data_IF_972128637853
#
_entry.id   IF_972128637853
#
_cell.length_a   1.000
_cell.length_b   1.000
_cell.length_c   1.000
_cell.angle_alpha   90.00
_cell.angle_beta   90.00
_cell.angle_gamma   90.00
#
_symmetry.space_group_name_H-M   'P 1'
#
loop_
_entity.id
_entity.type
_entity.pdbx_description
1 polymer ?
#
# COMPACT_ATOMS: atom_id res chain seq x y z
N UNK A 1 27.48 -31.13 29.27
CA UNK A 1 26.72 -31.15 29.04
C UNK A 1 25.38 -30.69 28.56
N UNK A 2 24.82 -30.25 29.76
CA UNK A 2 23.77 -29.06 29.68
C UNK A 2 23.71 -27.79 28.82
N UNK A 3 24.85 -27.03 28.60
CA UNK A 3 25.60 -25.74 27.98
C UNK A 3 25.42 -25.96 26.80
N UNK A 4 25.84 -27.61 26.44
CA UNK A 4 25.21 -28.24 24.76
C UNK A 4 23.87 -27.60 24.20
N UNK A 5 22.84 -28.28 25.35
CA UNK A 5 21.38 -28.39 25.03
C UNK A 5 21.06 -27.24 25.08
N UNK A 6 21.39 -26.09 25.50
CA UNK A 6 20.51 -25.01 26.00
C UNK A 6 21.13 -23.95 24.71
N UNK A 7 22.42 -23.87 23.94
CA UNK A 7 22.72 -23.74 22.96
C UNK A 7 21.77 -24.25 21.69
N UNK A 8 21.33 -25.10 21.36
CA UNK A 8 21.11 -26.11 20.63
C UNK A 8 19.63 -25.54 20.57
N UNK A 9 18.94 -25.55 21.73
CA UNK A 9 17.77 -24.78 22.09
C UNK A 9 17.87 -23.09 21.27
N UNK A 10 18.16 -22.40 22.00
CA UNK A 10 18.87 -20.83 21.92
C UNK A 10 18.58 -21.01 19.81
N UNK A 11 19.43 -21.68 19.41
CA UNK A 11 19.70 -21.60 18.00
C UNK A 11 18.62 -21.85 17.00
N UNK A 12 17.69 -23.51 17.49
CA UNK A 12 16.52 -23.59 17.06
C UNK A 12 15.11 -22.28 17.08
N UNK A 13 15.08 -21.92 18.31
CA UNK A 13 14.02 -20.63 18.16
C UNK A 13 14.34 -19.59 17.87
N UNK A 14 15.82 -19.01 17.80
CA UNK A 14 16.14 -17.78 16.44
C UNK A 14 15.84 -18.00 15.37
N UNK A 15 16.17 -19.62 14.94
CA UNK A 15 15.37 -20.22 13.27
C UNK A 15 14.23 -19.88 13.30
N UNK A 16 13.32 -20.56 14.19
CA UNK A 16 12.29 -20.35 14.26
C UNK A 16 11.73 -18.55 14.10
N UNK A 17 11.69 -18.04 14.63
CA UNK A 17 11.78 -16.99 14.70
C UNK A 17 12.02 -16.03 13.42
N UNK A 18 13.02 -16.58 12.75
CA UNK A 18 13.35 -16.23 11.37
C UNK A 18 12.48 -16.13 10.58
N UNK A 19 11.98 -17.72 10.57
CA UNK A 19 11.09 -18.23 9.31
C UNK A 19 10.09 -17.16 9.80
N UNK A 20 9.25 -17.43 10.63
CA UNK A 20 8.16 -16.74 11.36
C UNK A 20 8.24 -15.14 10.50
N UNK A 21 9.08 -14.68 10.77
CA UNK A 21 9.27 -12.86 10.18
C UNK A 21 9.74 -13.35 8.62
N UNK A 22 10.05 -13.76 8.18
CA UNK A 22 10.07 -14.18 6.98
C UNK A 22 8.73 -14.32 6.07
N UNK A 23 8.06 -15.15 6.90
CA UNK A 23 6.87 -15.37 6.03
C UNK A 23 5.80 -14.19 6.60
N UNK A 24 5.58 -13.54 7.25
CA UNK A 24 5.33 -12.32 7.53
C UNK A 24 5.58 -11.02 6.77
N UNK A 25 6.93 -11.02 6.14
CA UNK A 25 7.39 -10.21 5.58
C UNK A 25 7.27 -10.55 3.83
N UNK A 26 7.18 -11.41 3.18
CA UNK A 26 7.18 -12.43 1.98
C UNK A 26 5.08 -12.10 1.77
N UNK A 27 3.98 -12.22 3.17
CA UNK A 27 2.76 -12.31 3.02
C UNK A 27 2.62 -10.55 2.70
N UNK A 28 3.13 -9.49 3.94
CA UNK A 28 3.04 -8.45 3.58
C UNK A 28 3.45 -7.51 1.95
N UNK A 29 4.68 -7.83 1.31
CA UNK A 29 4.74 -7.64 0.34
C UNK A 29 3.42 -8.50 -0.86
N UNK A 30 3.32 -9.29 -0.64
CA UNK A 30 2.37 -9.70 -1.50
C UNK A 30 1.03 -9.13 -1.37
N UNK A 31 0.41 -8.61 -0.54
CA UNK A 31 -0.60 -8.11 0.08
C UNK A 31 -0.64 -6.17 -0.68
N UNK A 32 0.79 -6.06 -0.88
CA UNK A 32 1.36 -4.66 -0.90
C UNK A 32 0.77 -5.05 -2.30
N UNK A 33 1.55 -5.53 -3.30
CA UNK A 33 1.30 -5.51 -4.83
C UNK A 33 0.19 -5.98 -5.12
N UNK A 34 -0.73 -6.60 -4.70
CA UNK A 34 -2.19 -6.93 -4.90
C UNK A 34 -2.91 -5.47 -4.75
N UNK A 35 -2.64 -4.98 -3.48
CA UNK A 35 -3.02 -3.83 -3.48
C UNK A 35 -2.70 -2.62 -4.76
N UNK A 36 -1.23 -2.49 -5.29
CA UNK A 36 -1.25 -1.23 -6.07
C UNK A 36 -1.39 -2.07 -7.48
N UNK A 37 -1.47 -3.46 -8.05
CA UNK A 37 -2.48 -3.42 -8.94
C UNK A 37 -3.84 -2.84 -9.07
N UNK A 38 -4.65 -3.47 -7.79
CA UNK A 38 -6.15 -2.92 -7.72
C UNK A 38 -6.23 -1.53 -7.73
N UNK A 39 -5.34 -0.47 -7.24
CA UNK A 39 -5.81 0.49 -7.10
C UNK A 39 -5.34 1.07 -8.68
N UNK A 40 -4.17 0.78 -8.89
CA UNK A 40 -3.92 0.68 -10.73
C UNK A 40 -5.25 0.41 -11.51
N UNK A 41 -5.98 -0.65 -11.81
CA UNK A 41 -7.33 -1.20 -12.50
C UNK A 41 -7.90 -0.04 -12.06
N UNK A 42 -8.14 0.54 -10.85
CA UNK A 42 -9.38 1.31 -10.59
C UNK A 42 -9.07 2.84 -11.27
N UNK A 43 -8.10 3.22 -10.77
CA UNK A 43 -7.34 3.95 -11.98
C UNK A 43 -7.51 4.22 -13.41
N UNK A 44 -7.10 3.28 -14.11
CA UNK A 44 -7.21 2.90 -15.35
C UNK A 44 -9.07 3.08 -15.70
N UNK A 45 -10.04 2.77 -14.89
CA UNK A 45 -11.67 2.73 -15.32
C UNK A 45 -12.00 3.78 -14.93
N UNK A 46 -11.56 4.73 -14.02
CA UNK A 46 -11.72 6.24 -14.01
C UNK A 46 -11.32 7.27 -15.33
N UNK A 47 -10.34 7.10 -15.42
CA UNK A 47 -9.59 8.30 -16.82
C UNK A 47 -9.33 7.20 -17.44
N UNK A 48 -9.07 7.41 -18.72
CA UNK A 48 -8.36 7.42 -20.03
C UNK A 48 -6.86 7.50 -20.30
N UNK A 49 -6.27 6.71 -19.17
CA UNK A 49 -5.18 6.90 -19.42
C UNK A 49 -3.97 5.41 -19.97
N UNK A 50 -3.03 6.04 -19.60
CA UNK A 50 -2.31 4.40 -20.11
C UNK A 50 -1.52 3.49 -19.08
N UNK A 51 -1.67 2.10 -19.07
CA UNK A 51 -1.34 1.00 -18.13
C UNK A 51 -0.06 1.53 -17.03
N UNK A 52 1.09 2.18 -18.08
CA UNK A 52 2.21 2.86 -17.01
C UNK A 52 1.96 3.42 -16.36
N UNK A 53 0.85 4.65 -17.04
CA UNK A 53 1.23 6.09 -16.20
C UNK A 53 0.52 6.05 -15.17
N UNK A 54 -0.73 5.21 -15.27
CA UNK A 54 -1.61 4.56 -14.10
C UNK A 54 -0.83 3.91 -12.83
N UNK A 55 -0.19 2.84 -13.15
CA UNK A 55 0.90 2.36 -12.62
C UNK A 55 1.60 2.91 -11.53
N UNK A 56 2.85 3.63 -12.57
CA UNK A 56 3.48 5.06 -11.69
C UNK A 56 2.93 5.96 -11.12
N UNK A 57 1.52 6.86 -11.37
CA UNK A 57 0.84 7.24 -10.63
C UNK A 57 0.03 6.73 -8.92
N UNK A 58 -0.22 5.37 -9.05
CA UNK A 58 -0.37 4.84 -8.12
C UNK A 58 1.02 4.74 -7.14
N UNK A 59 2.34 4.47 -7.39
CA UNK A 59 3.18 3.98 -6.74
C UNK A 59 3.85 5.68 -6.30
N UNK A 60 3.51 6.56 -7.26
CA UNK A 60 3.67 8.26 -6.62
C UNK A 60 2.93 8.31 -5.12
N UNK A 61 1.52 8.08 -5.41
CA UNK A 61 0.66 8.57 -4.86
C UNK A 61 0.77 7.60 -3.16
N UNK A 62 1.12 6.04 -3.56
CA UNK A 62 1.87 5.17 -2.31
C UNK A 62 3.09 6.12 -1.43
N UNK A 63 3.66 5.93 -2.19
CA UNK A 63 5.13 7.42 -1.65
C UNK A 63 4.64 7.90 -0.66
N UNK A 64 4.10 8.85 -1.63
CA UNK A 64 3.67 9.87 -0.49
C UNK A 64 3.02 10.05 0.64
N UNK A 65 2.23 8.66 0.51
CA UNK A 65 1.91 8.24 2.06
C UNK A 65 2.01 8.19 3.14
N UNK A 66 4.00 7.72 2.92
CA UNK A 66 4.77 7.20 3.79
C UNK A 66 5.29 8.65 4.31
N UNK A 67 5.23 9.53 3.51
CA UNK A 67 6.42 10.83 3.85
C UNK A 67 5.38 11.81 5.29
N UNK A 68 6.56 12.07 6.33
CA UNK A 68 5.93 12.69 7.27
C UNK A 68 5.04 13.99 7.13
N UNK A 69 4.73 14.46 5.75
CA UNK A 69 4.41 16.12 5.60
C UNK A 69 2.70 15.74 4.88
N UNK A 70 2.23 15.31 5.97
CA UNK A 70 0.41 14.95 5.91
C UNK A 70 -0.30 15.74 6.08
N UNK A 71 -1.52 16.33 4.91
CA UNK A 71 -2.33 17.30 5.55
C UNK A 71 -3.36 16.25 6.11
N UNK A 72 -4.99 17.01 6.55
CA UNK A 72 -5.51 15.73 7.37
C UNK A 72 -5.84 14.36 6.56
N UNK A 73 -5.47 13.44 7.40
CA UNK A 73 -5.38 12.08 6.68
C UNK A 73 -4.91 11.64 5.10
N UNK A 74 -3.99 12.63 5.21
CA UNK A 74 -3.17 12.80 3.49
C UNK A 74 -3.59 13.34 2.58
N UNK A 75 -4.41 14.04 2.80
CA UNK A 75 -5.23 14.72 1.81
C UNK A 75 -4.21 15.64 1.02
N UNK A 76 -4.02 15.62 -0.19
CA UNK A 76 -2.91 16.97 -0.90
C UNK A 76 -1.89 16.29 -1.46
N UNK A 77 -1.19 15.76 -0.41
CA UNK A 77 0.15 14.54 -0.84
C UNK A 77 -0.28 13.52 -1.58
N UNK A 78 -1.61 12.65 -1.55
CA UNK A 78 -1.42 11.66 -1.84
C UNK A 78 -2.23 12.09 -3.47
N UNK A 79 -3.31 12.50 -3.32
CA UNK A 79 -3.72 13.20 -5.11
C UNK A 79 -2.01 13.78 -5.76
N UNK A 80 -2.02 14.66 -4.94
CA UNK A 80 -0.33 15.37 -5.88
C UNK A 80 0.50 14.09 -6.08
N UNK A 81 0.59 13.16 -5.60
CA UNK A 81 1.20 11.75 -6.21
C UNK A 81 1.11 11.20 -7.46
N UNK A 82 -0.54 11.12 -6.90
CA UNK A 82 -0.82 10.48 -8.02
C UNK A 82 -1.06 11.30 -9.45
N UNK A 83 -1.69 12.72 -9.35
CA UNK A 83 -1.15 13.77 -10.35
C UNK A 83 -0.05 13.94 -11.29
N UNK A 84 1.10 13.41 -10.03
CA UNK A 84 2.35 14.18 -10.92
C UNK A 84 3.00 12.65 -11.49
N UNK A 85 2.48 11.67 -10.91
CA UNK A 85 2.90 10.24 -11.69
C UNK A 85 2.49 10.41 -13.10
N UNK A 86 0.95 10.54 -13.30
CA UNK A 86 0.54 10.67 -14.29
C UNK A 86 0.50 11.77 -15.44
N UNK A 87 0.88 12.89 -15.49
CA UNK A 87 1.29 13.90 -15.60
C UNK A 87 3.02 13.71 -15.92
N UNK A 88 3.81 12.66 -15.70
CA UNK A 88 4.98 12.37 -16.08
C UNK A 88 4.97 11.83 -17.38
N UNK A 89 3.80 10.89 -17.50
CA UNK A 89 3.60 9.70 -18.97
C UNK A 89 2.96 10.68 -20.09
N UNK A 90 1.28 10.82 -19.08
CA UNK A 90 0.47 11.40 -19.98
C UNK A 90 -0.05 12.68 -20.24
N UNK A 91 0.68 13.83 -20.67
CA UNK A 91 0.54 15.42 -21.00
C UNK A 91 -0.66 15.57 -21.43
N UNK A 92 -1.79 14.59 -21.83
CA UNK A 92 -2.96 14.91 -22.73
C UNK A 92 -4.16 15.06 -21.76
N UNK A 93 -3.93 14.44 -20.46
CA UNK A 93 -5.24 14.12 -19.48
C UNK A 93 -5.63 15.28 -19.03
N UNK A 94 -6.98 15.91 -19.00
CA UNK A 94 -7.32 17.17 -18.01
C UNK A 94 -7.40 16.99 -16.29
N UNK A 95 -6.61 17.62 -16.10
CA UNK A 95 -6.50 18.46 -14.42
C UNK A 95 -7.70 18.16 -13.73
N UNK A 96 -8.60 18.10 -14.34
CA UNK A 96 -9.70 18.03 -13.15
C UNK A 96 -9.90 16.69 -13.52
N UNK A 97 -9.84 15.67 -14.01
CA UNK A 97 -10.00 14.36 -14.25
C UNK A 97 -9.51 13.58 -13.66
N UNK A 98 -8.10 14.26 -13.20
CA UNK A 98 -6.79 14.15 -13.23
C UNK A 98 -7.35 13.99 -11.31
N UNK A 99 -7.65 14.98 -10.85
CA UNK A 99 -8.01 15.52 -9.62
C UNK A 99 -8.95 14.93 -8.76
N UNK A 100 -10.19 14.37 -9.75
CA UNK A 100 -11.58 13.58 -9.64
C UNK A 100 -11.17 12.03 -9.69
N UNK A 101 -10.40 11.92 -10.27
CA UNK A 101 -9.63 10.48 -10.36
C UNK A 101 -9.20 9.63 -9.07
N UNK A 102 -7.95 11.17 -8.84
CA UNK A 102 -6.91 10.73 -7.48
C UNK A 102 -8.26 10.85 -5.97
N UNK A 103 -9.28 11.73 -6.12
CA UNK A 103 -9.98 11.52 -4.71
C UNK A 103 -10.70 10.46 -4.37
N UNK A 104 -11.05 9.76 -5.63
CA UNK A 104 -11.80 8.38 -5.55
C UNK A 104 -10.76 7.58 -5.11
N UNK A 105 -10.03 7.21 -5.90
CA UNK A 105 -8.64 6.17 -5.41
C UNK A 105 -8.29 6.43 -4.19
N UNK A 106 -7.90 7.82 -3.56
CA UNK A 106 -7.59 7.87 -2.15
C UNK A 106 -8.92 7.78 -0.83
N UNK A 107 -10.04 8.10 -1.26
CA UNK A 107 -11.31 7.46 -0.92
C UNK A 107 -11.42 6.10 -0.41
N UNK A 108 -10.89 5.62 -1.70
CA UNK A 108 -11.53 4.04 -1.75
C UNK A 108 -9.92 3.42 -0.71
N UNK A 109 -9.01 3.78 -0.54
CA UNK A 109 -7.66 3.42 0.51
C UNK A 109 -7.96 3.29 1.43
N UNK A 110 -8.68 4.99 1.85
CA UNK A 110 -9.36 5.49 3.02
C UNK A 110 -10.19 4.43 3.92
N UNK A 111 -11.29 4.02 2.75
CA UNK A 111 -12.08 3.09 3.23
C UNK A 111 -11.84 1.99 3.30
N UNK A 112 -11.24 1.60 2.51
CA UNK A 112 -10.79 -0.16 2.92
C UNK A 112 -9.81 -0.28 4.20
N UNK A 113 -8.79 0.61 4.38
CA UNK A 113 -8.45 0.85 5.64
C UNK A 113 -9.62 0.41 7.04
N UNK A 114 -10.41 1.51 6.55
CA UNK A 114 -11.62 1.63 7.93
C UNK A 114 -12.00 0.55 8.31
N UNK A 115 -12.66 -0.35 7.03
CA UNK A 115 -13.01 -1.85 7.10
C UNK A 115 -11.92 -2.87 7.35
N UNK A 116 -11.07 -2.36 7.16
CA UNK A 116 -9.77 -3.81 7.99
C UNK A 116 -9.78 -3.51 9.16
N UNK A 117 -9.41 -2.13 9.64
CA UNK A 117 -9.89 -1.85 11.17
C UNK A 117 -10.96 -2.44 11.96
N UNK A 118 -12.03 -2.06 11.47
CA UNK A 118 -13.09 -2.81 11.79
C UNK A 118 -13.65 -4.59 11.94
N UNK A 119 -12.82 -5.25 10.82
CA UNK A 119 -13.02 -6.26 10.78
C UNK A 119 -11.58 -7.05 12.52
N UNK A 120 -10.08 -6.04 11.85
CA UNK A 120 -9.48 -7.18 13.26
C UNK A 120 -9.94 -6.80 14.31
N UNK A 121 -10.83 -5.44 14.71
CA UNK A 121 -11.07 -5.18 16.54
C UNK A 121 -12.22 -6.72 16.68
N UNK A 122 -13.00 -7.22 15.56
CA UNK A 122 -13.98 -8.36 15.78
C UNK A 122 -13.18 -9.52 16.24
N UNK A 123 -12.41 -10.08 15.14
CA UNK A 123 -11.61 -11.26 15.73
C UNK A 123 -10.26 -10.90 16.73
N UNK A 124 -10.02 -9.99 16.96
CA UNK A 124 -9.38 -9.81 18.26
C UNK A 124 -10.69 -10.29 19.21
N UNK A 125 -11.66 -9.81 19.35
CA UNK A 125 -12.51 -10.66 20.90
C UNK A 125 -12.93 -12.10 20.44
N UNK A 126 -12.86 -12.86 19.50
CA UNK A 126 -13.03 -14.31 20.09
C UNK A 126 -11.88 -15.09 20.05
#
# INVERSE_FOLDING_TARGET
>A
MVLGVSYLLQERDIKKNLFEKIEILILSLLAWFIKIFALTYLLLSLISASLESSFVAVIFGELTSILPIHGFAGTGTYEGGIIFGLNSFDKNINIDSMISASLLVHFTVLLYSLILAIVSTFIKKT
#
